data_IF_429321048783
#
_entry.id   IF_429321048783
#
_cell.length_a   1.000
_cell.length_b   1.000
_cell.length_c   1.000
_cell.angle_alpha   90.00
_cell.angle_beta   90.00
_cell.angle_gamma   90.00
#
_symmetry.space_group_name_H-M   'P 1'
#
loop_
_entity.id
_entity.type
_entity.pdbx_description
1 polymer ?
#
# COMPACT_ATOMS: atom_id res chain seq x y z
N UNK A 1 -23.22 -37.63 13.34
CA UNK A 1 -23.91 -36.23 13.35
C UNK A 1 -22.38 -35.84 14.32
N UNK A 2 -21.75 -36.12 15.05
CA UNK A 2 -20.70 -35.62 15.87
C UNK A 2 -19.10 -35.23 15.33
N UNK A 3 -18.96 -36.08 13.85
CA UNK A 3 -17.83 -35.24 13.40
C UNK A 3 -17.61 -34.05 12.65
N UNK A 4 -18.89 -33.08 12.14
CA UNK A 4 -18.41 -31.81 11.46
C UNK A 4 -18.73 -31.27 12.79
N UNK A 5 -19.19 -31.03 13.95
CA UNK A 5 -19.13 -30.33 15.38
C UNK A 5 -17.33 -29.96 15.55
N UNK A 6 -16.48 -31.28 15.50
CA UNK A 6 -15.50 -31.14 15.89
C UNK A 6 -14.63 -30.47 15.35
N UNK A 7 -14.95 -30.41 13.62
CA UNK A 7 -14.23 -29.79 12.64
C UNK A 7 -13.97 -28.41 12.83
N UNK A 8 -15.23 -28.09 12.92
CA UNK A 8 -16.43 -26.20 12.49
C UNK A 8 -15.23 -25.58 13.91
N UNK A 9 -14.93 -26.34 15.26
CA UNK A 9 -14.66 -25.85 16.65
C UNK A 9 -13.06 -26.26 16.36
N UNK A 10 -12.45 -27.10 15.85
CA UNK A 10 -11.17 -26.37 15.70
C UNK A 10 -10.94 -25.33 14.37
N UNK A 11 -11.75 -25.58 13.86
CA UNK A 11 -11.62 -24.42 12.54
C UNK A 11 -11.61 -23.19 13.25
N UNK A 12 -12.32 -22.87 14.08
CA UNK A 12 -12.70 -21.39 15.27
C UNK A 12 -11.50 -21.21 16.20
N UNK A 13 -11.10 -22.28 17.09
CA UNK A 13 -9.99 -22.01 17.69
C UNK A 13 -8.63 -21.90 17.08
N UNK A 14 -8.57 -22.54 15.65
CA UNK A 14 -6.98 -22.40 14.98
C UNK A 14 -7.35 -20.35 14.55
N UNK A 15 -8.44 -19.76 14.44
CA UNK A 15 -8.51 -18.37 14.19
C UNK A 15 -8.14 -17.81 15.36
N UNK A 16 -8.99 -18.26 16.37
CA UNK A 16 -8.71 -17.75 17.34
C UNK A 16 -7.23 -17.86 18.14
N UNK A 17 -6.74 -18.90 17.94
CA UNK A 17 -5.36 -18.80 18.71
C UNK A 17 -4.57 -17.68 17.76
N UNK A 18 -4.61 -17.67 16.25
CA UNK A 18 -3.92 -16.70 15.25
C UNK A 18 -4.26 -15.23 15.75
N UNK A 19 -5.38 -14.95 16.43
CA UNK A 19 -5.30 -14.01 16.88
C UNK A 19 -4.89 -13.44 18.41
N UNK A 20 -4.78 -14.82 19.17
CA UNK A 20 -4.26 -14.34 20.22
C UNK A 20 -2.99 -14.69 20.28
N UNK A 21 -2.24 -14.69 19.83
CA UNK A 21 -1.12 -15.41 19.75
C UNK A 21 -0.32 -16.93 20.27
N UNK A 22 -1.51 -17.91 20.34
CA UNK A 22 -1.50 -19.23 20.62
C UNK A 22 -0.42 -19.85 19.73
N UNK A 23 1.22 -19.43 19.69
CA UNK A 23 2.16 -19.78 18.71
C UNK A 23 1.95 -21.65 19.07
N UNK A 24 1.96 -22.27 20.12
CA UNK A 24 1.98 -23.44 19.88
C UNK A 24 0.95 -24.62 19.70
N UNK A 25 -0.69 -23.54 19.48
CA UNK A 25 -1.50 -24.70 18.88
C UNK A 25 -1.68 -24.05 17.32
N UNK A 26 -0.95 -23.12 17.40
CA UNK A 26 -0.64 -22.87 16.06
C UNK A 26 0.04 -23.62 15.25
N UNK A 27 1.39 -24.06 15.78
CA UNK A 27 2.40 -24.93 14.90
C UNK A 27 1.78 -26.42 15.18
N UNK A 28 1.19 -26.93 16.16
CA UNK A 28 0.67 -28.21 16.30
C UNK A 28 -0.20 -28.60 15.23
N UNK A 29 -1.00 -27.29 15.10
CA UNK A 29 -2.14 -27.55 13.76
C UNK A 29 -1.71 -27.15 12.38
N UNK A 30 -0.55 -26.22 11.87
CA UNK A 30 -0.27 -25.96 10.99
C UNK A 30 -0.58 -27.15 9.77
N UNK A 31 -0.15 -27.79 9.67
CA UNK A 31 -0.02 -29.16 8.72
C UNK A 31 -1.10 -29.81 7.99
N UNK A 32 -2.59 -29.42 9.14
CA UNK A 32 -3.66 -29.89 8.83
C UNK A 32 -4.54 -28.37 8.57
N UNK A 33 -4.26 -27.38 9.29
CA UNK A 33 -5.25 -26.01 9.43
C UNK A 33 -4.68 -24.80 8.10
N UNK A 34 -3.31 -25.28 7.91
CA UNK A 34 -2.66 -24.23 7.32
C UNK A 34 -3.42 -23.47 5.82
N UNK A 35 -3.26 -22.73 5.86
CA UNK A 35 -4.46 -21.88 4.28
C UNK A 35 -5.73 -22.09 4.38
N UNK A 36 -6.90 -22.57 5.20
CA UNK A 36 -7.98 -22.64 5.88
C UNK A 36 -8.03 -21.08 5.96
N UNK A 37 -9.25 -20.63 5.65
CA UNK A 37 -10.05 -19.74 5.40
C UNK A 37 -11.36 -19.49 6.58
N UNK A 38 -11.71 -18.14 7.30
CA UNK A 38 -12.85 -18.16 8.35
C UNK A 38 -13.91 -18.02 7.62
N UNK A 39 -15.04 -18.92 8.00
CA UNK A 39 -16.08 -19.17 7.56
C UNK A 39 -17.54 -17.93 8.56
N UNK A 40 -16.58 -17.84 9.87
CA UNK A 40 -17.62 -17.03 10.34
C UNK A 40 -18.49 -15.71 9.84
N UNK A 41 -19.28 -15.33 10.32
CA UNK A 41 -19.81 -13.95 9.76
C UNK A 41 -18.82 -13.03 10.19
N UNK A 42 -18.60 -11.84 9.40
CA UNK A 42 -17.51 -10.87 10.20
C UNK A 42 -18.58 -10.27 11.23
N UNK A 43 -17.92 -9.99 12.46
CA UNK A 43 -18.20 -9.12 13.68
C UNK A 43 -16.96 -8.45 14.17
N UNK A 44 -17.23 -7.06 13.81
CA UNK A 44 -16.03 -6.17 14.08
C UNK A 44 -15.81 -5.09 15.30
N UNK A 45 -17.19 -5.99 16.68
CA UNK A 45 -16.91 -6.12 18.10
C UNK A 45 -15.84 -6.40 18.53
N UNK A 46 -15.27 -7.70 18.17
CA UNK A 46 -14.19 -8.68 18.38
C UNK A 46 -13.45 -9.19 17.79
N UNK A 47 -13.10 -8.54 16.08
CA UNK A 47 -12.47 -8.12 15.21
C UNK A 47 -12.43 -9.63 14.22
N UNK A 48 -13.52 -10.16 14.15
CA UNK A 48 -12.97 -11.57 13.49
C UNK A 48 -14.15 -11.27 11.95
N UNK A 49 -13.15 -11.61 11.02
CA UNK A 49 -13.66 -11.44 9.33
C UNK A 49 -13.78 -12.42 8.90
N UNK A 50 -14.91 -12.62 7.88
CA UNK A 50 -15.01 -13.61 7.29
C UNK A 50 -14.02 -13.39 6.06
N UNK A 51 -13.65 -15.06 5.90
CA UNK A 51 -12.35 -15.04 4.72
C UNK A 51 -11.10 -14.36 4.99
N UNK A 52 -10.62 -14.27 6.20
CA UNK A 52 -9.36 -14.28 6.70
C UNK A 52 -8.82 -15.25 6.84
N UNK A 53 -7.57 -15.60 6.67
CA UNK A 53 -6.76 -16.79 7.25
C UNK A 53 -6.30 -16.22 8.64
N UNK A 54 -5.14 -17.16 8.79
CA UNK A 54 -4.37 -17.26 10.20
C UNK A 54 -3.35 -16.24 9.80
N UNK A 55 -2.87 -15.92 8.75
CA UNK A 55 -2.16 -14.88 8.85
C UNK A 55 -2.70 -13.38 8.55
N UNK A 56 -3.61 -13.46 8.30
CA UNK A 56 -4.38 -12.07 8.02
C UNK A 56 -4.80 -11.64 9.31
N UNK A 57 -5.19 -12.41 10.26
CA UNK A 57 -5.45 -12.21 11.84
C UNK A 57 -4.23 -12.36 12.57
N UNK A 58 -3.09 -12.71 12.19
CA UNK A 58 -1.36 -12.40 13.23
C UNK A 58 -1.47 -11.10 12.43
N UNK A 59 -1.59 -10.54 11.35
CA UNK A 59 -1.04 -9.39 11.54
C UNK A 59 -1.68 -8.12 11.71
N UNK A 60 -3.44 -8.28 11.66
CA UNK A 60 -4.02 -7.25 12.34
C UNK A 60 -4.38 -7.52 13.32
N UNK A 61 -3.83 -8.36 14.30
CA UNK A 61 -3.33 -8.52 15.90
C UNK A 61 -2.71 -8.61 16.15
N UNK A 62 -1.11 -7.88 15.16
CA UNK A 62 0.07 -7.42 15.97
C UNK A 62 0.81 -8.84 16.45
N UNK A 63 0.51 -10.19 16.01
CA UNK A 63 0.98 -11.18 16.56
C UNK A 63 1.99 -11.61 15.78
N UNK A 64 2.85 -11.15 15.68
CA UNK A 64 4.55 -11.41 14.90
C UNK A 64 5.06 -13.13 15.18
N UNK A 65 4.72 -13.97 16.02
CA UNK A 65 5.08 -14.76 16.22
C UNK A 65 4.58 -16.14 15.30
N UNK A 66 3.27 -15.81 15.68
CA UNK A 66 2.20 -16.50 14.48
C UNK A 66 2.88 -16.64 13.38
N UNK A 67 2.50 -14.93 12.97
CA UNK A 67 3.17 -14.64 11.63
C UNK A 67 4.41 -15.47 11.27
N UNK A 68 5.53 -15.61 11.61
CA UNK A 68 6.56 -16.42 11.61
C UNK A 68 6.07 -18.33 11.42
N UNK A 69 5.34 -18.67 11.91
CA UNK A 69 4.92 -20.27 11.81
C UNK A 69 4.34 -19.86 10.35
N UNK A 70 3.15 -19.31 10.23
CA UNK A 70 2.39 -19.48 9.37
C UNK A 70 2.73 -19.20 7.84
N UNK A 71 3.77 -17.85 7.86
CA UNK A 71 3.94 -17.63 6.66
C UNK A 71 4.65 -18.22 5.34
N UNK A 72 5.45 -19.35 5.41
CA UNK A 72 5.82 -19.72 4.84
C UNK A 72 4.82 -20.79 3.45
N UNK A 73 3.36 -20.69 4.44
CA UNK A 73 2.42 -21.53 3.47
C UNK A 73 1.33 -20.24 3.02
N UNK A 74 1.12 -19.59 3.71
CA UNK A 74 0.05 -18.32 4.02
C UNK A 74 0.25 -17.17 2.90
N UNK A 75 1.81 -16.87 2.21
CA UNK A 75 2.44 -15.88 2.23
C UNK A 75 1.64 -14.90 1.02
N UNK A 76 1.10 -15.80 0.02
CA UNK A 76 0.15 -15.23 -1.10
C UNK A 76 -1.07 -15.55 -0.77
N UNK A 77 -1.61 -15.61 -0.06
CA UNK A 77 -2.99 -15.71 0.68
C UNK A 77 -3.46 -14.46 0.10
N UNK A 78 -4.89 -14.06 0.02
CA UNK A 78 -5.50 -12.53 -0.54
C UNK A 78 -6.81 -13.02 0.25
N UNK A 79 -7.45 -11.64 0.54
CA UNK A 79 -8.73 -11.28 0.75
C UNK A 79 -9.39 -11.84 -0.61
N UNK A 80 -10.77 -12.68 -0.27
CA UNK A 80 -11.73 -12.98 -0.94
C UNK A 80 -12.33 -12.05 -1.65
N UNK A 81 -12.66 -11.11 -0.47
CA UNK A 81 -13.79 -10.19 -0.71
C UNK A 81 -13.23 -8.88 0.62
N UNK A 82 -14.01 -7.87 -0.27
CA UNK A 82 -13.74 -6.23 0.72
C UNK A 82 -14.03 -6.57 2.42
N UNK A 83 -13.75 -5.69 3.29
CA UNK A 83 -13.16 -6.04 4.58
C UNK A 83 -13.31 -4.77 4.92
N UNK A 84 -14.13 -4.35 5.80
CA UNK A 84 -14.08 -3.04 7.19
C UNK A 84 -12.99 -3.47 8.11
N UNK A 85 -12.33 -2.86 7.89
CA UNK A 85 -11.07 -3.07 9.16
C UNK A 85 -10.88 -1.83 10.31
N UNK A 86 -10.21 -1.69 11.06
CA UNK A 86 -9.71 -0.19 12.03
C UNK A 86 -8.08 -0.07 11.08
N UNK A 87 -8.22 0.86 10.71
CA UNK A 87 -6.66 1.17 10.11
C UNK A 87 -5.94 2.91 10.68
N UNK A 88 -5.45 2.13 12.21
CA UNK A 88 -4.55 3.43 12.73
C UNK A 88 -3.89 4.01 11.99
N UNK A 89 -3.03 3.33 11.46
CA UNK A 89 -2.35 3.99 10.32
C UNK A 89 -2.76 5.23 9.59
N UNK A 90 -4.39 5.46 8.90
CA UNK A 90 -4.92 6.67 8.69
C UNK A 90 -4.92 7.84 9.92
N UNK A 91 -5.85 7.27 10.93
CA UNK A 91 -5.83 7.65 12.27
C UNK A 91 -6.16 6.64 13.00
N UNK A 92 -6.64 6.77 14.27
CA UNK A 92 -6.64 6.76 15.76
C UNK A 92 -7.83 5.51 15.79
N UNK A 93 -8.76 5.60 14.83
CA UNK A 93 -10.09 5.17 14.38
C UNK A 93 -10.73 4.91 13.30
N UNK A 94 -10.38 5.21 12.53
CA UNK A 94 -10.46 5.10 10.94
C UNK A 94 -10.90 3.49 10.81
N UNK A 95 -12.08 3.80 10.11
CA UNK A 95 -12.23 2.72 9.75
C UNK A 95 -12.25 2.37 8.15
N UNK A 96 -11.85 1.92 7.63
CA UNK A 96 -11.23 1.43 6.29
C UNK A 96 -11.60 0.21 5.43
N UNK A 97 -12.58 0.26 4.23
CA UNK A 97 -13.03 -0.93 3.73
C UNK A 97 -11.95 -1.23 2.55
N UNK A 98 -10.76 -2.56 3.46
CA UNK A 98 -10.11 -3.36 2.46
C UNK A 98 -10.06 -3.87 1.11
N UNK A 99 -10.01 -3.96 0.09
CA UNK A 99 -10.50 -4.47 -1.18
C UNK A 99 -10.42 -5.92 -1.12
N UNK A 100 -11.28 -6.83 -2.08
CA UNK A 100 -10.64 -8.36 -2.70
C UNK A 100 -9.15 -8.02 -2.94
N UNK A 101 -8.63 -9.17 -3.17
CA UNK A 101 -7.35 -9.38 -3.18
C UNK A 101 -6.32 -8.57 -2.36
N UNK A 102 -6.46 -7.98 -1.53
CA UNK A 102 -5.16 -7.00 -0.43
C UNK A 102 -4.34 -7.90 0.09
N UNK A 103 -3.57 -8.37 0.02
CA UNK A 103 -2.27 -8.92 0.40
C UNK A 103 -1.62 -8.58 1.79
N UNK A 104 -1.04 -9.47 2.37
CA UNK A 104 -0.89 -9.17 4.40
C UNK A 104 0.06 -8.16 4.07
N UNK A 105 0.68 -7.34 2.68
CA UNK A 105 1.53 -6.26 3.04
C UNK A 105 0.60 -5.01 3.39
N UNK A 106 -0.61 -4.81 2.40
CA UNK A 106 -1.25 -4.11 2.70
C UNK A 106 -1.82 -3.56 4.13
N UNK A 107 -2.14 -4.96 4.34
CA UNK A 107 -2.81 -4.59 5.81
C UNK A 107 -1.40 -4.87 6.82
N UNK A 108 -0.29 -4.96 6.72
CA UNK A 108 0.58 -4.75 7.62
C UNK A 108 1.07 -3.13 7.58
N UNK A 109 1.08 -2.36 6.24
CA UNK A 109 1.00 -0.90 6.62
C UNK A 109 0.04 -0.07 6.86
N UNK A 110 -1.98 -0.24 7.15
CA UNK A 110 -2.91 -0.05 7.47
C UNK A 110 -3.03 -0.28 8.96
N UNK A 111 -2.11 -1.35 9.77
CA UNK A 111 -2.49 -1.71 11.35
C UNK A 111 -0.74 -0.55 11.89
N UNK A 112 -0.17 -0.17 10.95
CA UNK A 112 0.83 0.61 11.62
C UNK A 112 1.64 -0.19 12.16
N UNK A 113 1.89 -1.50 12.45
CA UNK A 113 3.26 -2.50 12.99
C UNK A 113 4.35 -2.51 12.25
N UNK A 114 5.27 -1.36 12.46
CA UNK A 114 6.58 -1.40 11.82
C UNK A 114 7.55 -2.82 11.69
N UNK A 115 7.76 -3.91 12.71
CA UNK A 115 8.29 -5.25 13.23
C UNK A 115 7.28 -6.05 12.04
N UNK A 116 6.29 -5.59 11.98
CA UNK A 116 5.65 -6.90 11.11
C UNK A 116 5.72 -6.34 9.49
N UNK A 117 5.26 -4.87 9.47
CA UNK A 117 6.23 -4.49 8.03
C UNK A 117 7.56 -5.27 7.67
N UNK A 118 8.92 -4.50 7.79
CA UNK A 118 9.80 -4.88 8.52
C UNK A 118 10.19 -6.33 8.24
N UNK A 119 9.30 -7.32 9.04
CA UNK A 119 9.01 -8.60 8.72
C UNK A 119 9.17 -9.03 7.55
N UNK A 120 7.79 -8.98 6.92
CA UNK A 120 7.51 -8.93 5.35
C UNK A 120 7.78 -8.70 4.52
N UNK A 121 8.78 -7.21 4.33
CA UNK A 121 9.67 -6.81 3.18
C UNK A 121 10.90 -7.17 3.43
N UNK A 122 11.62 -8.02 4.36
CA UNK A 122 12.38 -8.54 4.29
C UNK A 122 12.24 -10.56 3.97
N UNK A 123 11.28 -10.43 4.05
CA UNK A 123 11.01 -12.28 4.33
C UNK A 123 11.14 -12.83 2.55
N UNK A 124 11.75 -13.77 2.14
CA UNK A 124 12.01 -13.97 1.06
C UNK A 124 11.44 -15.71 1.13
N UNK A 125 10.27 -15.88 0.46
CA UNK A 125 9.37 -16.99 0.39
C UNK A 125 10.45 -17.74 -0.63
N UNK A 126 10.51 -19.52 -0.49
CA UNK A 126 11.00 -20.10 -1.06
C UNK A 126 10.60 -20.63 -2.89
N UNK A 127 9.75 -20.26 -3.05
CA UNK A 127 9.39 -19.84 -4.76
C UNK A 127 10.21 -18.92 -5.17
N UNK A 128 10.73 -17.86 -4.34
CA UNK A 128 11.50 -16.96 -5.35
C UNK A 128 10.48 -15.59 -5.58
N UNK A 129 9.34 -15.86 -5.27
CA UNK A 129 8.07 -15.01 -5.52
C UNK A 129 7.96 -13.86 -4.34
N UNK A 130 7.61 -12.24 -4.81
CA UNK A 130 7.47 -11.25 -3.85
C UNK A 130 6.05 -11.03 -3.76
N UNK A 131 5.92 -10.38 -2.71
CA UNK A 131 4.42 -9.71 -2.35
C UNK A 131 4.44 -8.19 -2.83
N UNK A 132 5.76 -7.86 -2.99
CA UNK A 132 5.79 -6.60 -3.68
C UNK A 132 5.12 -6.81 -5.31
N UNK A 133 4.41 -5.53 -5.63
CA UNK A 133 3.90 -5.70 -7.31
C UNK A 133 2.36 -6.56 -7.08
N UNK A 134 1.77 -6.83 -5.82
CA UNK A 134 0.63 -7.64 -5.96
C UNK A 134 -0.37 -6.25 -5.70
N UNK A 135 -1.28 -5.59 -6.66
CA UNK A 135 -2.39 -5.26 -6.43
C UNK A 135 -3.54 -5.65 -5.62
N UNK A 136 -3.99 -5.24 -5.31
CA UNK A 136 -5.69 -5.47 -4.82
C UNK A 136 -6.45 -5.37 -6.05
N UNK A 137 -7.93 -5.90 -5.93
CA UNK A 137 -9.13 -6.09 -7.17
C UNK A 137 -9.82 -4.48 -7.67
N UNK A 138 -8.74 -3.62 -7.05
CA UNK A 138 -9.03 -2.00 -7.79
C UNK A 138 -7.83 -1.16 -8.36
N UNK A 139 -6.50 -2.80 -7.80
CA UNK A 139 -5.44 -2.22 -8.79
C UNK A 139 -4.32 -1.35 -7.84
N UNK A 140 -5.02 -1.27 -6.59
CA UNK A 140 -4.15 -0.43 -5.52
C UNK A 140 -3.18 -1.32 -5.13
N UNK A 141 -1.59 -1.03 -5.05
CA UNK A 141 -0.46 -1.44 -4.75
C UNK A 141 -0.14 -1.37 -3.33
N UNK A 142 0.61 -1.78 -2.81
CA UNK A 142 1.27 -1.28 -1.21
C UNK A 142 1.50 0.13 -1.01
N UNK A 143 2.73 0.72 -2.60
CA UNK A 143 3.09 2.17 -2.52
C UNK A 143 1.93 3.26 -2.45
N UNK A 144 1.03 2.33 -3.20
CA UNK A 144 -0.72 3.19 -2.74
C UNK A 144 -1.08 3.38 -1.53
N UNK A 145 -0.63 2.67 -0.83
CA UNK A 145 -1.03 3.08 0.74
C UNK A 145 -0.14 3.82 1.68
N UNK A 146 1.40 3.87 1.27
CA UNK A 146 1.89 4.87 1.62
C UNK A 146 1.53 6.53 1.48
N UNK A 147 0.75 6.82 0.35
CA UNK A 147 0.28 7.83 0.33
C UNK A 147 -0.75 8.63 1.44
N UNK A 148 -1.41 7.60 1.63
CA UNK A 148 -2.66 7.37 2.57
C UNK A 148 -2.24 7.51 3.91
N UNK A 149 -1.25 7.45 4.47
CA UNK A 149 -0.82 6.59 6.07
C UNK A 149 0.53 7.44 6.64
N UNK A 150 0.56 7.97 7.63
CA UNK A 150 1.60 8.21 8.09
C UNK A 150 3.30 7.45 8.21
N UNK A 151 4.25 7.02 7.88
CA UNK A 151 5.00 5.73 7.65
C UNK A 151 6.34 6.16 7.87
N UNK A 152 7.20 5.41 8.20
CA UNK A 152 8.72 5.74 8.47
C UNK A 152 9.53 5.99 7.46
N UNK A 153 10.61 6.42 7.58
CA UNK A 153 11.59 6.14 6.36
C UNK A 153 12.10 5.46 5.95
N UNK A 154 12.39 4.60 6.42
CA UNK A 154 13.17 2.74 6.39
C UNK A 154 11.60 2.06 5.34
N UNK A 155 10.66 2.39 5.99
CA UNK A 155 9.90 1.74 4.76
C UNK A 155 10.11 2.65 3.53
N UNK A 156 9.82 3.73 3.33
CA UNK A 156 9.73 4.34 2.11
C UNK A 156 10.88 3.61 1.55
N UNK A 157 12.59 4.21 1.97
CA UNK A 157 13.42 3.58 1.29
C UNK A 157 13.60 2.32 1.17
N UNK A 158 13.23 1.18 1.73
CA UNK A 158 12.88 -0.14 1.28
C UNK A 158 11.96 -0.49 0.24
N UNK A 159 10.77 0.32 0.60
CA UNK A 159 9.81 -0.04 -0.82
C UNK A 159 10.12 0.40 -2.18
N UNK A 160 10.78 1.99 -2.01
CA UNK A 160 11.64 2.19 -2.75
C UNK A 160 12.52 1.43 -3.84
N UNK A 161 13.56 0.98 -3.14
CA UNK A 161 14.40 0.52 -3.57
C UNK A 161 14.25 -1.14 -4.06
N UNK A 162 12.90 -1.44 -4.02
CA UNK A 162 12.60 -2.85 -4.51
C UNK A 162 11.49 -2.77 -5.70
N UNK A 163 10.80 -1.69 -5.94
CA UNK A 163 9.24 -1.62 -6.65
C UNK A 163 8.54 -0.62 -6.83
N UNK A 164 9.15 0.70 -6.24
CA UNK A 164 8.36 2.14 -6.42
C UNK A 164 8.32 3.03 -7.45
N UNK A 165 9.02 2.51 -8.86
CA UNK A 165 9.21 3.00 -9.92
C UNK A 165 7.72 2.11 -10.25
N UNK A 166 8.05 0.55 -10.26
CA UNK A 166 7.43 -0.71 -11.24
C UNK A 166 5.55 -0.10 -10.60
N UNK A 167 5.25 0.23 -9.34
CA UNK A 167 4.13 0.61 -8.92
C UNK A 167 3.61 1.46 -9.64
N UNK A 168 4.03 2.51 -9.38
CA UNK A 168 3.65 4.21 -9.63
C UNK A 168 3.52 4.30 -11.44
N UNK A 169 4.65 3.60 -12.43
CA UNK A 169 4.53 3.67 -13.43
C UNK A 169 3.17 2.10 -13.91
N UNK A 170 2.57 1.86 -13.41
CA UNK A 170 1.20 0.67 -13.60
C UNK A 170 0.25 1.87 -13.74
N UNK A 171 -0.58 2.00 -14.89
CA UNK A 171 -1.49 2.86 -15.29
C UNK A 171 -2.71 2.23 -15.06
N UNK A 172 -3.56 2.65 -13.85
CA UNK A 172 -4.69 2.94 -13.89
C UNK A 172 -5.66 3.15 -15.14
N UNK A 173 -5.61 3.97 -16.20
CA UNK A 173 -6.21 3.97 -17.24
C UNK A 173 -7.36 3.64 -17.47
N UNK A 174 -8.09 3.41 -16.36
CA UNK A 174 -9.76 3.71 -16.13
C UNK A 174 -10.71 5.48 -16.82
N UNK A 175 -11.48 5.13 -17.49
CA UNK A 175 -12.36 6.00 -17.34
C UNK A 175 -13.11 6.78 -15.75
N UNK A 176 -12.63 5.64 -15.32
CA UNK A 176 -12.99 5.85 -13.82
C UNK A 176 -12.18 5.98 -12.56
N UNK A 177 -10.79 6.07 -13.29
CA UNK A 177 -9.68 6.70 -12.61
C UNK A 177 -9.69 7.48 -11.52
N UNK A 178 -9.72 7.33 -9.81
CA UNK A 178 -9.64 8.10 -9.22
C UNK A 178 -8.93 9.48 -8.85
N UNK A 179 -8.62 9.82 -7.56
CA UNK A 179 -7.63 10.69 -7.88
C UNK A 179 -6.17 10.24 -7.82
N UNK A 180 -5.48 10.36 -8.50
CA UNK A 180 -3.60 10.19 -8.26
C UNK A 180 -2.98 9.67 -7.15
N UNK A 181 -1.93 9.14 -6.90
CA UNK A 181 -1.42 9.03 -5.53
C UNK A 181 -1.05 10.26 -5.35
N UNK A 182 -0.51 10.91 -6.01
CA UNK A 182 -0.58 12.24 -5.65
C UNK A 182 -1.68 13.10 -5.04
N UNK A 183 -2.49 13.05 -5.33
CA UNK A 183 -3.95 13.71 -5.28
C UNK A 183 -3.62 13.11 -3.62
N UNK A 184 -4.01 11.79 -3.43
CA UNK A 184 -4.23 10.92 -2.11
C UNK A 184 -3.64 11.64 -0.99
N UNK A 185 -2.11 12.14 -1.60
CA UNK A 185 -1.45 12.54 -0.55
C UNK A 185 -1.16 14.00 -0.42
N UNK A 186 -1.93 14.74 -0.96
CA UNK A 186 -2.16 16.30 -1.09
C UNK A 186 -3.63 15.85 -0.17
N UNK A 187 -4.68 15.28 -0.02
CA UNK A 187 -5.65 14.96 0.37
C UNK A 187 -5.22 14.51 2.06
N UNK A 188 -4.62 13.75 2.42
CA UNK A 188 -4.15 12.54 3.51
C UNK A 188 -3.07 13.78 4.11
N UNK A 189 -2.44 15.04 3.68
CA UNK A 189 -1.20 16.04 4.22
C UNK A 189 0.17 14.75 4.04
N UNK A 190 0.16 14.00 3.64
CA UNK A 190 1.03 12.97 3.49
C UNK A 190 2.53 13.49 2.99
N UNK A 191 3.15 14.14 3.30
CA UNK A 191 4.53 14.85 2.75
C UNK A 191 5.60 13.99 2.82
N UNK A 192 6.54 13.04 3.70
CA UNK A 192 7.48 12.31 3.56
C UNK A 192 7.87 11.90 2.35
N UNK A 193 6.78 11.20 1.61
CA UNK A 193 6.63 10.35 0.42
C UNK A 193 6.98 11.62 -0.56
N UNK A 194 6.53 12.70 -0.51
CA UNK A 194 6.75 13.72 -2.08
C UNK A 194 8.02 14.28 -1.76
N UNK A 195 8.44 14.68 -0.56
CA UNK A 195 10.20 14.71 -0.31
C UNK A 195 10.87 13.77 -0.91
N UNK A 196 10.39 12.84 -0.77
CA UNK A 196 11.51 11.71 -0.97
C UNK A 196 11.39 11.11 -2.67
N UNK A 197 10.40 11.50 -2.81
CA UNK A 197 10.31 11.56 -4.64
C UNK A 197 10.86 12.72 -5.12
N UNK A 198 11.00 13.92 -4.76
CA UNK A 198 11.62 15.37 -4.84
C UNK A 198 13.04 15.14 -4.82
N UNK A 199 13.53 14.19 -4.02
CA UNK A 199 15.04 14.20 -3.33
C UNK A 199 15.64 13.22 -4.69
N UNK A 200 14.89 12.18 -4.27
CA UNK A 200 15.59 10.68 -5.84
C UNK A 200 15.55 11.49 -6.89
N UNK A 201 14.04 12.33 -7.54
CA UNK A 201 14.26 13.06 -9.04
C UNK A 201 15.34 14.07 -9.15
N UNK A 202 15.65 14.29 -8.14
CA UNK A 202 16.91 15.75 -8.14
C UNK A 202 17.95 15.58 -8.02
N UNK A 203 18.37 14.61 -7.46
CA UNK A 203 18.92 13.05 -7.00
C UNK A 203 19.86 12.89 -8.71
N UNK A 204 18.74 12.50 -9.64
CA UNK A 204 19.16 12.38 -11.27
C UNK A 204 19.04 10.45 -10.67
N UNK A 205 18.87 9.81 -9.80
CA UNK A 205 18.50 8.63 -9.65
C UNK A 205 17.06 7.93 -10.36
N UNK A 206 16.24 8.90 -10.70
CA UNK A 206 15.00 8.58 -11.25
C UNK A 206 15.83 7.73 -12.77
N UNK A 207 14.64 7.08 -13.11
CA UNK A 207 14.34 6.85 -14.85
C UNK A 207 13.91 7.78 -15.17
N UNK A 208 13.83 8.24 -16.42
CA UNK A 208 13.38 9.70 -17.45
C UNK A 208 11.96 9.08 -17.13
N UNK A 209 11.71 7.55 -17.96
CA UNK A 209 9.94 7.46 -17.84
C UNK A 209 9.31 7.50 -16.49
N UNK A 210 10.14 7.15 -15.34
CA UNK A 210 9.12 7.13 -14.08
C UNK A 210 9.67 9.30 -13.61
N UNK A 211 10.14 9.63 -14.05
CA UNK A 211 10.29 11.07 -13.89
C UNK A 211 9.27 11.77 -14.82
N UNK A 212 9.30 11.53 -15.76
CA UNK A 212 7.79 12.07 -16.71
C UNK A 212 6.52 11.72 -16.00
N UNK A 213 6.40 10.39 -15.90
CA UNK A 213 5.49 10.30 -14.86
C UNK A 213 5.11 11.19 -13.94
N UNK A 214 5.68 11.09 -12.91
CA UNK A 214 5.70 11.70 -11.78
C UNK A 214 5.30 13.20 -12.13
N UNK A 215 5.71 13.55 -12.96
CA UNK A 215 5.61 14.81 -13.71
C UNK A 215 4.56 14.81 -13.99
N UNK A 216 4.25 14.08 -14.75
CA UNK A 216 2.65 14.07 -15.42
C UNK A 216 1.87 14.06 -14.52
N UNK A 217 1.86 13.40 -13.62
CA UNK A 217 0.81 13.66 -12.51
C UNK A 217 0.57 14.10 -10.98
N UNK A 218 1.67 14.94 -11.02
CA UNK A 218 1.60 16.24 -10.22
C UNK A 218 0.75 17.62 -10.78
N UNK A 219 0.85 17.52 -12.21
CA UNK A 219 0.27 18.65 -13.30
C UNK A 219 -1.16 17.96 -13.59
N UNK A 220 -1.39 16.73 -13.49
CA UNK A 220 -3.02 16.61 -13.63
C UNK A 220 -4.15 17.16 -12.77
N UNK A 221 -4.85 16.80 -13.39
CA UNK A 221 -6.43 17.44 -12.59
C UNK A 221 -7.32 16.54 -12.10
N UNK A 222 -7.48 16.43 -11.06
CA UNK A 222 -8.83 15.61 -10.63
C UNK A 222 -9.83 16.27 -10.21
N UNK A 223 -10.99 16.20 -11.47
CA UNK A 223 -12.28 17.15 -11.32
C UNK A 223 -11.78 18.55 -10.95
N UNK A 224 -11.17 19.11 -11.58
CA UNK A 224 -10.35 20.52 -11.52
C UNK A 224 -10.25 20.85 -9.98
N UNK A 225 -9.75 19.97 -9.45
CA UNK A 225 -8.58 20.06 -8.46
C UNK A 225 -7.28 19.71 -9.10
N UNK A 226 -6.10 20.81 -8.69
CA UNK A 226 -5.17 20.30 -8.52
C UNK A 226 -4.55 19.32 -7.80
N UNK A 227 -3.24 18.88 -7.93
CA UNK A 227 -2.62 18.01 -6.43
C UNK A 227 -2.23 19.02 -5.56
N UNK A 228 -2.25 20.46 -5.68
CA UNK A 228 -1.89 21.09 -4.72
C UNK A 228 -3.11 21.80 -3.61
N UNK A 229 -3.92 21.78 -4.86
CA UNK A 229 -5.45 22.17 -4.48
C UNK A 229 -6.00 21.32 -3.11
N UNK A 230 -5.53 20.12 -3.75
CA UNK A 230 -6.05 18.99 -2.68
C UNK A 230 -5.51 18.79 -1.60
N UNK A 231 -4.33 19.41 -1.33
CA UNK A 231 -3.33 19.98 -0.20
C UNK A 231 -4.68 20.61 1.01
N UNK A 232 -4.77 21.72 0.56
CA UNK A 232 -5.83 22.65 0.83
C UNK A 232 -7.49 22.17 1.46
N UNK A 233 -7.83 20.77 0.90
CA UNK A 233 -9.23 20.72 1.12
C UNK A 233 -9.30 19.89 2.85
N UNK A 234 -9.75 20.81 3.57
CA UNK A 234 -10.01 19.97 4.77
C UNK A 234 -10.27 19.09 5.38
N UNK A 235 -9.55 18.15 5.56
CA UNK A 235 -9.81 17.02 6.24
C UNK A 235 -10.11 16.93 8.25
N UNK A 236 -11.24 16.39 8.57
CA UNK A 236 -10.88 15.54 9.91
C UNK A 236 -9.91 15.41 11.01
N UNK A 237 -9.16 16.40 11.32
CA UNK A 237 -8.21 15.95 11.96
C UNK A 237 -7.88 14.30 12.77
N UNK A 238 -9.17 14.27 13.42
CA UNK A 238 -9.76 13.12 14.37
C UNK A 238 -9.53 12.15 13.51
N UNK A 239 -9.73 12.48 12.27
CA UNK A 239 -9.72 10.85 11.44
C UNK A 239 -8.53 10.75 10.65
N UNK A 240 -7.23 11.45 10.66
CA UNK A 240 -6.29 11.43 9.58
C UNK A 240 -5.11 11.83 10.49
N UNK A 241 -4.75 12.47 11.67
CA UNK A 241 -4.36 12.09 12.68
C UNK A 241 -2.73 13.77 11.74
N UNK A 242 -3.12 14.75 11.05
CA UNK A 242 -2.12 15.10 10.11
C UNK A 242 -1.96 16.53 11.16
N UNK A 243 -1.19 16.82 11.74
CA UNK A 243 -0.93 18.13 12.19
C UNK A 243 -0.88 19.26 11.46
N UNK A 244 -1.09 20.76 11.75
CA UNK A 244 -1.36 22.01 11.08
C UNK A 244 -0.01 22.21 10.11
N UNK A 245 1.35 21.69 10.60
CA UNK A 245 2.44 22.06 10.06
C UNK A 245 3.27 21.23 9.15
N UNK A 246 2.44 19.76 9.29
CA UNK A 246 2.48 18.78 8.83
C UNK A 246 2.21 18.68 7.49
N UNK A 247 0.53 19.54 7.57
CA UNK A 247 -0.27 19.70 6.10
C UNK A 247 0.71 21.06 5.52
N UNK A 248 1.16 21.88 6.15
CA UNK A 248 2.05 23.13 5.16
C UNK A 248 3.47 23.07 5.15
N UNK A 249 3.54 21.87 5.59
CA UNK A 249 4.78 20.73 4.42
C UNK A 249 4.72 20.30 3.55
N UNK A 250 3.35 19.52 3.59
CA UNK A 250 2.92 18.58 2.49
C UNK A 250 2.45 19.86 0.86
N UNK A 251 1.83 20.99 1.43
CA UNK A 251 1.64 22.37 0.55
C UNK A 251 3.26 22.32 -0.23
N UNK A 252 3.77 23.11 0.92
CA UNK A 252 5.48 23.22 -0.02
C UNK A 252 5.98 22.28 -0.46
N UNK A 253 6.08 20.91 -0.31
CA UNK A 253 6.59 19.63 -1.32
C UNK A 253 6.30 19.57 -2.31
N UNK A 254 4.54 19.78 -2.16
CA UNK A 254 3.51 19.47 -3.76
C UNK A 254 3.80 20.78 -4.29
N UNK A 255 4.32 21.58 -4.13
CA UNK A 255 4.08 22.71 -5.17
C UNK A 255 5.63 23.04 -5.18
N UNK A 256 6.64 22.49 -4.50
CA UNK A 256 8.00 22.50 -5.42
C UNK A 256 8.09 21.13 -6.39
N UNK A 257 7.47 20.24 -6.33
CA UNK A 257 7.65 19.51 -7.24
C UNK A 257 7.07 19.79 -8.79
N UNK A 258 5.52 20.95 -8.53
CA UNK A 258 5.04 21.03 -9.27
C UNK A 258 5.94 22.38 -10.26
N UNK A 259 6.46 23.21 -9.47
CA UNK A 259 7.68 23.80 -10.44
C UNK A 259 8.56 23.17 -10.99
N UNK A 260 9.10 21.69 -10.63
CA UNK A 260 10.06 21.29 -10.89
C UNK A 260 9.59 20.56 -12.27
N UNK A 261 8.29 19.51 -12.11
CA UNK A 261 7.82 19.89 -13.34
C UNK A 261 7.30 20.68 -14.55
N UNK A 262 7.29 21.82 -14.33
CA UNK A 262 7.05 23.09 -14.93
C UNK A 262 8.54 23.62 -15.69
N UNK A 263 9.18 23.35 -14.94
CA UNK A 263 11.14 23.66 -15.46
C UNK A 263 11.55 22.63 -16.49
N UNK A 264 10.76 21.06 -15.93
CA UNK A 264 11.60 20.31 -16.93
C UNK A 264 10.55 20.24 -18.42
N UNK A 265 9.74 20.27 -18.29
CA UNK A 265 8.74 20.47 -19.27
C UNK A 265 8.96 21.79 -20.54
N UNK A 266 9.34 22.52 -19.77
CA UNK A 266 9.98 24.20 -20.07
C UNK A 266 11.10 23.87 -20.98
N UNK A 267 11.93 23.44 -20.29
CA UNK A 267 13.39 23.02 -20.58
C UNK A 267 13.30 22.00 -22.20
N UNK A 268 12.22 20.94 -22.23
CA UNK A 268 11.96 19.85 -23.54
C UNK A 268 11.64 20.89 -24.45
N UNK A 269 10.71 21.97 -24.52
CA UNK A 269 10.20 22.63 -25.50
C UNK A 269 11.49 23.75 -25.98
N UNK A 270 12.86 23.92 -25.11
CA UNK A 270 13.78 24.78 -25.66
C UNK A 270 14.56 23.90 -26.90
N UNK A 271 14.60 22.47 -26.53
CA UNK A 271 15.23 21.65 -27.37
C UNK A 271 15.05 21.56 -28.92
N UNK A 272 16.17 22.45 -30.30
CA UNK A 272 15.44 22.60 -31.48
C UNK A 272 15.07 21.51 -31.93
N UNK A 273 14.09 21.24 -33.32
CA UNK A 273 13.10 20.36 -33.74
C UNK A 273 14.44 19.31 -34.42
N UNK A 274 15.47 19.43 -34.73
CA UNK A 274 16.30 19.27 -35.75
C UNK A 274 17.50 17.94 -34.73
N UNK A 275 16.72 17.65 -33.22
CA UNK A 275 17.51 16.72 -32.41
C UNK A 275 16.73 15.57 -32.04
N UNK A 276 15.14 15.51 -32.27
CA UNK A 276 14.30 14.32 -32.01
C UNK A 276 13.72 13.35 -33.18
N UNK A 277 14.76 13.41 -34.20
CA UNK A 277 14.53 12.44 -34.91
C UNK A 277 15.62 11.05 -34.37
N UNK A 278 16.54 11.36 -33.59
CA UNK A 278 17.11 10.36 -32.96
C UNK A 278 16.39 9.81 -31.95
N UNK A 279 15.44 10.41 -31.21
CA UNK A 279 14.98 9.24 -29.92
C UNK A 279 13.60 8.49 -29.76
N UNK A 280 13.02 8.44 -31.39
CA UNK A 280 11.70 7.83 -31.69
C UNK A 280 12.12 6.36 -31.67
N UNK A 281 13.46 6.33 -32.20
CA UNK A 281 13.59 4.66 -32.44
C UNK A 281 14.17 3.48 -31.31
N UNK A 282 14.23 4.33 -30.20
CA UNK A 282 14.28 3.47 -28.90
C UNK A 282 13.16 2.94 -28.16
N UNK A 283 11.95 3.11 -28.29
CA UNK A 283 10.76 2.70 -27.44
C UNK A 283 10.76 1.51 -27.75
N UNK A 284 10.79 0.35 -27.10
CA UNK A 284 10.54 -1.00 -27.15
C UNK A 284 9.36 -1.32 -27.05
N UNK A 285 8.70 -2.28 -28.21
CA UNK A 285 7.43 -2.27 -28.56
C UNK A 285 7.08 -3.35 -27.86
N UNK A 286 6.57 -3.22 -26.46
CA UNK A 286 6.06 -4.33 -25.85
C UNK A 286 4.47 -4.92 -25.43
N UNK A 287 4.15 -6.05 -27.03
CA UNK A 287 2.94 -6.08 -26.74
C UNK A 287 2.56 -7.10 -26.12
#
# INVERSE_FOLDING_TARGET
>A
MCMFTKQKQLLAEWFDAARSGNVEFIHANLAKLGGSVDKRKTDTSINSYFGFSAIHYAVVHEQLDVLKEVIEREYFLRLPQDQPIVAPAIGQRAQYIIREGTSILHLALLVQNQRIVEFILNYQHRSGKSILCVPDSKGLFSVGILFMIQTDEFVIRTLHSKQMEEELMYDYNGADAGPSHLHVAGIFGRFKLIEHLLEYIQAGLASVAFQQRIFNLVLDENRGHSTVDSCKIPMDIRRCNVQPNERQRCIEAMQTLVRTANEYFSSLDQIPDNTNKQYENQVPSHV
#
